data_IF_026394600700
#
_entry.id   IF_026394600700
#
_cell.length_a   1.000
_cell.length_b   1.000
_cell.length_c   1.000
_cell.angle_alpha   90.00
_cell.angle_beta   90.00
_cell.angle_gamma   90.00
#
_symmetry.space_group_name_H-M   'P 1'
#
loop_
_entity.id
_entity.type
_entity.pdbx_description
1 polymer ?
#
# COMPACT_ATOMS: atom_id res chain seq x y z
N UNK A 1 2.49 -13.64 -9.85
CA UNK A 1 1.78 -14.69 -11.14
C UNK A 1 0.53 -15.00 -10.92
N UNK A 2 -0.08 -15.04 -11.98
CA UNK A 2 -1.67 -15.49 -11.77
C UNK A 2 -2.17 -16.45 -10.85
N UNK A 3 -1.31 -17.09 -10.36
CA UNK A 3 -1.61 -18.23 -9.45
C UNK A 3 -2.44 -17.35 -7.94
N UNK A 4 -2.27 -16.01 -7.94
CA UNK A 4 -2.05 -15.24 -6.69
C UNK A 4 -2.32 -15.90 -5.37
N UNK A 5 -0.94 -16.34 -5.40
CA UNK A 5 -0.81 -17.05 -3.73
C UNK A 5 -0.79 -15.84 -2.52
N UNK A 6 -0.68 -14.52 -3.26
CA UNK A 6 -0.64 -13.39 -2.27
C UNK A 6 -1.97 -13.20 -1.89
N UNK A 7 -3.08 -13.18 -2.78
CA UNK A 7 -4.75 -12.95 -2.54
C UNK A 7 -4.71 -12.33 -3.13
N UNK A 8 -3.66 -11.02 -4.05
CA UNK A 8 -3.44 -9.73 -4.61
C UNK A 8 -5.03 -8.87 -5.07
N UNK A 9 -5.79 -9.66 -5.67
CA UNK A 9 -6.92 -9.60 -6.07
C UNK A 9 -7.99 -9.10 -5.04
N UNK A 10 -7.83 -9.30 -4.01
CA UNK A 10 -8.49 -9.20 -3.09
C UNK A 10 -8.24 -7.99 -1.69
N UNK A 11 -7.18 -7.32 -1.99
CA UNK A 11 -6.14 -6.46 -1.47
C UNK A 11 -6.48 -4.77 -2.24
N UNK A 12 -6.42 -3.95 -1.48
CA UNK A 12 -7.29 -2.77 -1.21
C UNK A 12 -6.30 -1.87 -2.81
N UNK A 13 -4.96 -2.56 -2.93
CA UNK A 13 -3.96 -2.26 -3.81
C UNK A 13 -3.40 -3.80 -4.16
N UNK A 14 -3.76 -4.32 -5.23
CA UNK A 14 -3.64 -5.85 -5.58
C UNK A 14 -2.35 -5.46 -7.01
N UNK A 15 -1.49 -6.38 -6.98
CA UNK A 15 0.00 -6.42 -7.91
C UNK A 15 -0.14 -7.99 -8.40
N UNK A 16 -0.39 -8.15 -9.43
CA UNK A 16 -0.28 -9.11 -10.38
C UNK A 16 0.74 -9.45 -11.54
N UNK A 17 2.01 -9.83 -10.80
CA UNK A 17 2.78 -10.48 -12.37
C UNK A 17 2.17 -11.06 -13.20
N UNK A 18 2.32 -10.86 -14.60
CA UNK A 18 1.82 -11.32 -15.81
C UNK A 18 2.94 -12.38 -16.78
N UNK A 19 4.13 -11.85 -16.60
CA UNK A 19 5.34 -12.74 -17.01
C UNK A 19 6.24 -10.95 -17.21
N UNK A 20 7.26 -11.66 -18.38
CA UNK A 20 8.20 -10.61 -18.72
C UNK A 20 8.32 -9.57 -17.75
N UNK A 21 8.52 -9.74 -16.59
CA UNK A 21 8.56 -8.48 -15.86
C UNK A 21 7.57 -7.40 -16.08
N UNK A 22 6.41 -7.89 -16.20
CA UNK A 22 4.77 -6.85 -16.25
C UNK A 22 4.39 -7.44 -15.37
N UNK A 23 3.42 -6.34 -14.96
CA UNK A 23 2.23 -6.29 -14.21
C UNK A 23 0.80 -5.83 -14.61
N UNK A 24 -0.17 -6.47 -13.81
CA UNK A 24 -1.97 -6.04 -13.58
C UNK A 24 -2.08 -5.48 -12.44
N UNK A 25 -2.72 -4.28 -12.14
CA UNK A 25 -2.94 -3.43 -11.35
C UNK A 25 -4.62 -3.61 -11.14
N UNK A 26 -4.51 -4.18 -9.70
CA UNK A 26 -6.31 -4.11 -9.45
C UNK A 26 -6.27 -3.23 -8.08
N UNK A 27 -7.94 -2.82 -8.15
CA UNK A 27 -7.85 -1.85 -6.63
C UNK A 27 -9.30 -1.93 -6.53
N UNK A 28 -9.52 -1.91 -4.86
CA UNK A 28 -10.96 -1.91 -4.59
C UNK A 28 -11.24 -3.48 -3.59
N UNK A 29 -10.24 -4.44 -3.89
CA UNK A 29 -10.18 -5.37 -3.18
C UNK A 29 -11.25 -5.78 -1.69
N UNK A 30 -11.57 -6.70 -1.66
CA UNK A 30 -11.79 -6.79 -0.22
C UNK A 30 -12.09 -8.13 0.37
N UNK A 31 -11.56 -9.15 1.42
CA UNK A 31 -11.36 -10.20 1.97
C UNK A 31 -11.90 -10.48 3.69
N UNK A 32 -12.88 -9.33 3.80
CA UNK A 32 -13.17 -8.80 5.33
C UNK A 32 -14.93 -9.58 4.99
N UNK A 33 -15.56 -8.80 6.19
CA UNK A 33 -17.40 -9.00 6.19
C UNK A 33 -17.97 -9.04 5.16
N UNK A 34 -17.17 -7.94 3.98
CA UNK A 34 -17.73 -8.02 2.73
C UNK A 34 -16.17 -8.45 1.55
N UNK A 35 -16.67 -9.35 0.62
CA UNK A 35 -15.89 -9.79 -0.13
C UNK A 35 -16.07 -9.34 -1.65
N UNK A 36 -15.04 -8.81 -2.18
CA UNK A 36 -14.82 -8.06 -3.20
C UNK A 36 -13.68 -8.38 -4.03
N UNK A 37 -14.07 -8.84 -5.20
CA UNK A 37 -12.47 -9.02 -6.34
C UNK A 37 -12.46 -7.36 -6.72
N UNK A 38 -10.96 -6.61 -6.70
CA UNK A 38 -10.63 -5.47 -7.16
C UNK A 38 -11.10 -5.41 -8.83
N UNK A 39 -11.05 -4.52 -8.87
CA UNK A 39 -11.02 -4.54 -10.58
C UNK A 39 -9.69 -4.09 -11.43
N UNK A 40 -9.74 -3.73 -12.80
CA UNK A 40 -8.48 -3.89 -13.11
C UNK A 40 -8.40 -2.39 -13.41
N UNK A 41 -7.32 -1.75 -12.69
CA UNK A 41 -7.18 -0.34 -13.06
C UNK A 41 -5.81 -0.06 -14.28
N UNK A 42 -4.81 -1.01 -14.38
CA UNK A 42 -3.92 -0.73 -15.56
C UNK A 42 -3.41 -2.20 -15.73
N UNK A 43 -2.30 -2.39 -16.49
CA UNK A 43 -1.81 -3.79 -17.07
C UNK A 43 -1.83 -4.13 -18.80
N UNK A 44 -1.36 -4.56 -18.78
CA UNK A 44 0.49 -5.23 -18.32
C UNK A 44 1.07 -3.83 -18.60
N UNK A 45 2.00 -3.25 -17.27
CA UNK A 45 2.81 -2.68 -17.37
C UNK A 45 4.28 -2.73 -16.31
N UNK A 46 5.02 -1.49 -16.31
CA UNK A 46 6.48 -2.03 -15.94
C UNK A 46 6.54 -1.86 -14.36
N UNK A 47 7.43 -2.62 -13.90
CA UNK A 47 7.70 -1.98 -12.53
C UNK A 47 7.82 -0.94 -11.86
N UNK A 48 8.47 0.01 -12.39
CA UNK A 48 8.18 1.61 -12.06
C UNK A 48 6.49 2.59 -12.51
N UNK A 49 5.71 1.72 -13.77
CA UNK A 49 4.65 2.43 -13.71
C UNK A 49 3.66 1.81 -12.13
N UNK A 50 3.83 0.43 -12.08
CA UNK A 50 3.74 0.08 -10.59
C UNK A 50 3.21 0.99 -9.65
N UNK A 51 5.01 1.07 -9.09
CA UNK A 51 4.81 2.70 -8.07
C UNK A 51 4.32 3.82 -8.37
N UNK A 52 4.40 4.16 -9.87
CA UNK A 52 3.46 5.43 -9.93
C UNK A 52 2.47 5.50 -10.20
N UNK A 53 1.80 4.37 -10.21
CA UNK A 53 0.29 4.17 -10.50
C UNK A 53 -0.37 4.10 -8.69
N UNK A 54 0.57 3.38 -7.87
CA UNK A 54 0.12 2.73 -6.37
C UNK A 54 0.50 4.44 -5.44
N UNK A 55 1.23 5.10 -5.78
CA UNK A 55 1.39 6.69 -5.75
C UNK A 55 -0.14 7.20 -5.65
N UNK A 56 -0.10 7.32 -6.95
CA UNK A 56 -1.59 8.53 -7.53
C UNK A 56 -2.57 7.50 -6.92
N UNK A 57 -2.97 6.17 -7.25
CA UNK A 57 -4.15 5.96 -6.70
C UNK A 57 -4.28 6.12 -5.08
N UNK A 58 -2.94 5.94 -4.18
CA UNK A 58 -3.22 6.57 -2.57
C UNK A 58 -3.49 7.76 -2.50
N UNK A 59 -2.81 8.81 -3.10
CA UNK A 59 -3.05 10.32 -3.18
C UNK A 59 -4.28 10.54 -3.62
N UNK A 60 -4.96 10.00 -4.78
CA UNK A 60 -6.23 10.31 -4.85
C UNK A 60 -7.24 9.76 -4.30
N UNK A 61 -7.32 8.78 -3.38
CA UNK A 61 -8.00 7.83 -2.50
C UNK A 61 -7.65 8.89 -1.34
N UNK A 62 -6.87 9.84 -1.01
CA UNK A 62 -6.38 10.45 0.40
C UNK A 62 -6.98 11.76 0.25
N UNK A 63 -7.46 12.32 -0.87
CA UNK A 63 -7.93 13.24 -1.43
C UNK A 63 -9.70 13.48 -1.80
N UNK A 64 -10.03 12.17 -2.27
CA UNK A 64 -11.38 11.71 -2.27
C UNK A 64 -12.15 11.05 -1.61
N UNK A 65 -11.91 10.40 -0.63
CA UNK A 65 -12.62 9.07 0.17
C UNK A 65 -13.40 9.86 1.32
N UNK A 66 -14.27 9.44 1.38
CA UNK A 66 -15.40 9.95 2.35
C UNK A 66 -15.30 8.84 3.90
N UNK A 67 -15.55 9.72 5.08
CA UNK A 67 -14.90 9.71 6.08
C UNK A 67 -15.26 7.94 6.32
N UNK A 68 -14.36 7.47 7.07
CA UNK A 68 -14.36 5.88 7.32
C UNK A 68 -14.71 4.90 6.13
N UNK A 69 -14.60 5.35 4.90
CA UNK A 69 -15.14 4.71 3.29
C UNK A 69 -13.48 3.99 3.11
N UNK A 70 -13.49 2.46 3.32
CA UNK A 70 -13.00 1.94 3.00
C UNK A 70 -12.69 1.64 1.07
N UNK A 71 -11.54 1.20 0.70
CA UNK A 71 -11.42 1.08 -0.88
C UNK A 71 -12.03 0.53 -1.73
N UNK A 72 -12.94 -0.73 -0.68
CA UNK A 72 -14.01 -1.42 -1.63
C UNK A 72 -15.29 -0.71 -2.01
N UNK A 73 -15.51 0.01 -1.30
CA UNK A 73 -16.62 1.12 -1.45
C UNK A 73 -16.60 2.11 -2.14
N UNK A 74 -15.34 3.02 -1.96
CA UNK A 74 -14.41 3.86 -2.90
C UNK A 74 -14.87 3.56 -4.28
N UNK A 75 -14.18 2.46 -4.22
CA UNK A 75 -13.92 2.04 -5.84
C UNK A 75 -15.02 2.36 -6.77
N UNK A 76 -15.99 1.72 -6.36
CA UNK A 76 -17.44 1.55 -7.16
C UNK A 76 -17.93 2.39 -7.11
N UNK A 77 -18.20 3.66 -5.47
CA UNK A 77 -18.27 4.91 -6.02
C UNK A 77 -17.77 6.01 -7.48
N UNK A 78 -16.52 6.15 -7.10
CA UNK A 78 -16.46 7.06 -8.26
C UNK A 78 -16.18 6.31 -9.36
N UNK A 79 -16.14 4.91 -9.66
CA UNK A 79 -16.47 4.00 -10.92
C UNK A 79 -15.02 3.87 -11.71
N UNK A 80 -14.17 2.48 -11.97
CA UNK A 80 -13.06 2.18 -12.33
C UNK A 80 -12.94 3.10 -13.90
N UNK A 81 -13.76 3.22 -14.42
CA UNK A 81 -13.68 3.91 -15.65
C UNK A 81 -12.99 5.03 -15.40
N UNK A 82 -13.59 5.93 -14.50
CA UNK A 82 -13.29 7.09 -13.94
C UNK A 82 -11.62 7.42 -13.31
N UNK A 83 -11.34 6.21 -12.38
CA UNK A 83 -10.11 6.43 -11.69
C UNK A 83 -8.95 5.71 -13.29
N UNK A 84 -9.64 5.35 -14.54
CA UNK A 84 -8.43 4.93 -15.56
C UNK A 84 -8.30 6.49 -16.10
N UNK A 85 -9.49 7.09 -16.63
CA UNK A 85 -9.30 8.59 -17.13
C UNK A 85 -8.36 8.96 -16.45
N UNK A 86 -8.48 9.32 -15.02
CA UNK A 86 -7.60 10.18 -14.21
C UNK A 86 -6.55 9.85 -14.00
N UNK A 87 -5.71 8.38 -13.77
CA UNK A 87 -4.98 8.18 -12.98
C UNK A 87 -4.37 7.68 -13.83
N UNK A 88 -4.44 7.05 -15.18
CA UNK A 88 -3.92 6.58 -16.43
C UNK A 88 -4.10 6.57 -17.51
N UNK A 89 -4.96 8.00 -18.19
CA UNK A 89 -5.37 8.35 -18.86
C UNK A 89 -4.76 10.21 -19.16
N UNK A 90 -4.47 10.51 -17.63
CA UNK A 90 -4.39 12.09 -17.37
C UNK A 90 -5.48 12.72 -17.87
N UNK A 91 -6.35 12.17 -18.23
CA UNK A 91 -7.65 12.65 -18.97
C UNK A 91 -8.12 14.55 -18.61
N UNK A 92 -7.35 14.90 -17.18
CA UNK A 92 -8.18 16.10 -16.53
C UNK A 92 -6.65 16.68 -15.83
N UNK A 93 -5.77 16.74 -16.48
CA UNK A 93 -4.18 16.68 -16.07
C UNK A 93 -3.61 16.98 -14.47
N UNK A 94 -3.92 16.48 -13.65
CA UNK A 94 -4.12 15.91 -12.35
C UNK A 94 -2.74 15.12 -11.96
N UNK A 95 -2.53 14.04 -12.84
CA UNK A 95 -1.34 13.41 -12.40
C UNK A 95 0.22 13.77 -11.99
N UNK A 96 0.75 15.16 -12.45
CA UNK A 96 2.13 15.91 -11.88
C UNK A 96 1.47 16.42 -10.38
N UNK A 97 0.38 17.36 -10.46
CA UNK A 97 0.34 17.50 -8.59
C UNK A 97 0.01 16.15 -8.04
N UNK A 98 -0.57 14.87 -8.32
CA UNK A 98 -0.61 14.16 -7.10
C UNK A 98 0.46 13.71 -6.81
N UNK A 99 1.47 13.20 -7.47
CA UNK A 99 2.70 12.74 -7.86
C UNK A 99 3.64 13.55 -7.33
N UNK A 100 3.69 14.95 -7.34
CA UNK A 100 4.43 16.22 -6.28
C UNK A 100 3.86 15.92 -4.87
N UNK A 101 2.45 15.62 -3.97
CA UNK A 101 2.20 15.39 -3.17
C UNK A 101 2.53 13.88 -2.41
N UNK A 102 1.97 13.28 -3.08
CA UNK A 102 2.70 11.90 -2.52
C UNK A 102 4.31 11.75 -2.17
N UNK A 103 5.08 12.09 -3.60
CA UNK A 103 6.18 12.63 -3.31
C UNK A 103 6.57 13.40 -1.90
N UNK A 104 5.96 14.90 -1.33
CA UNK A 104 6.01 14.97 -0.74
C UNK A 104 5.96 14.64 0.74
N UNK A 105 4.88 13.60 0.93
CA UNK A 105 4.21 12.88 1.76
C UNK A 105 5.35 12.08 2.31
N UNK A 106 5.94 11.07 1.34
CA UNK A 106 7.28 10.39 1.09
C UNK A 106 8.44 10.75 2.04
N UNK A 107 8.58 12.05 0.89
CA UNK A 107 9.79 12.43 2.01
C UNK A 107 9.89 13.09 3.17
N UNK A 108 8.48 12.99 3.84
CA UNK A 108 8.30 13.50 4.95
C UNK A 108 8.26 12.61 6.03
N UNK A 109 8.32 11.44 5.86
CA UNK A 109 7.91 9.58 6.32
C UNK A 109 9.15 9.99 7.08
N UNK A 110 9.29 9.50 8.71
CA UNK A 110 10.22 9.25 9.73
C UNK A 110 9.93 7.70 9.92
N UNK A 111 10.88 6.85 9.71
CA UNK A 111 10.81 5.25 9.94
C UNK A 111 10.86 5.36 12.29
N UNK A 112 9.94 5.01 12.19
CA UNK A 112 9.64 5.08 14.11
C UNK A 112 10.24 4.22 14.61
N UNK A 113 10.56 2.94 13.60
CA UNK A 113 11.13 2.22 14.35
C UNK A 113 12.70 2.49 14.06
N UNK A 114 13.61 3.15 13.50
CA UNK A 114 14.29 3.42 13.08
C UNK A 114 14.82 4.70 14.71
N UNK A 115 13.71 5.05 14.85
CA UNK A 115 13.96 6.18 15.65
C UNK A 115 14.30 5.50 17.24
N UNK A 116 13.71 4.23 17.64
CA UNK A 116 14.02 2.61 18.49
C UNK A 116 15.26 2.74 18.51
N UNK A 117 16.26 2.81 17.59
CA UNK A 117 17.91 2.61 17.86
C UNK A 117 18.95 3.12 18.47
N UNK A 118 18.18 5.06 18.49
CA UNK A 118 18.42 5.73 19.50
C UNK A 118 18.32 5.55 21.02
N UNK A 119 18.93 5.21 21.77
CA UNK A 119 18.32 5.43 23.12
C UNK A 119 17.72 7.26 23.59
N UNK A 120 16.67 7.53 23.44
CA UNK A 120 15.96 8.89 24.11
C UNK A 120 16.54 8.88 25.52
N UNK A 121 16.88 8.19 25.97
CA UNK A 121 17.43 8.15 27.65
C UNK A 121 18.15 6.87 27.74
N UNK A 122 19.19 7.13 29.14
CA UNK A 122 19.62 6.08 29.67
C UNK A 122 18.78 4.94 30.40
N UNK A 123 17.30 5.24 30.49
CA UNK A 123 16.52 4.19 31.11
C UNK A 123 16.06 3.38 30.14
N UNK A 124 16.12 4.08 28.54
CA UNK A 124 14.88 3.40 27.82
C UNK A 124 15.54 2.00 27.39
N UNK A 125 15.00 1.14 27.33
CA UNK A 125 15.21 -0.63 27.11
C UNK A 125 15.80 -1.45 28.44
N UNK A 126 15.81 -0.33 29.44
CA UNK A 126 16.30 -0.71 30.74
C UNK A 126 15.25 -1.75 31.85
N UNK A 127 15.54 -2.70 31.95
CA UNK A 127 14.42 -3.98 32.36
C UNK A 127 14.48 -3.27 34.03
N UNK A 128 13.39 -3.46 34.09
CA UNK A 128 12.64 -2.96 35.27
C UNK A 128 12.98 -3.73 36.72
N UNK A 129 13.84 -4.92 36.61
CA UNK A 129 14.45 -5.87 37.18
C UNK A 129 15.74 -6.41 36.72
N UNK A 130 16.61 -6.68 37.41
CA UNK A 130 18.04 -7.47 36.70
C UNK A 130 17.50 -9.04 35.96
N UNK A 131 17.95 -8.90 34.42
CA UNK A 131 17.79 -9.75 33.61
C UNK A 131 18.26 -10.93 34.50
N UNK A 132 17.14 -11.95 35.25
CA UNK A 132 18.21 -13.44 35.50
C UNK A 132 18.42 -14.28 34.47
N UNK A 133 19.80 -14.80 33.98
CA UNK A 133 19.63 -15.78 33.13
C UNK A 133 18.70 -16.70 33.29
N UNK A 134 18.18 -16.90 32.13
CA UNK A 134 17.21 -17.86 31.51
C UNK A 134 17.87 -19.32 31.75
N UNK A 135 17.27 -20.48 32.51
CA UNK A 135 17.72 -21.73 32.60
C UNK A 135 18.08 -22.12 31.33
N UNK A 136 19.33 -22.76 30.89
CA UNK A 136 19.70 -23.03 29.68
C UNK A 136 19.07 -24.54 29.21
N UNK A 137 17.82 -24.83 28.61
CA UNK A 137 17.86 -26.10 28.46
C UNK A 137 18.43 -27.10 27.15
N UNK A 138 18.74 -28.12 27.80
CA UNK A 138 19.75 -28.40 26.81
C UNK A 138 19.32 -29.29 25.59
N UNK A 139 20.30 -28.73 24.65
CA UNK A 139 20.08 -28.81 23.68
C UNK A 139 20.30 -30.68 22.99
N UNK A 140 19.12 -31.34 22.70
CA UNK A 140 19.19 -32.65 22.24
C UNK A 140 20.08 -32.88 21.18
#
# INVERSE_FOLDING_TARGET
CPRNCSEALCKDFGVVAVGDGRWEIYVGGAAGAHIRKGDLLAGPVSGDDVLALAGRFIQYYRENAGWLERTYDFVPRIGIDRLQALLVRDEEDIVTGLDERIGAAVAAYRDPWLERTAQKSPAQFRPALPLLPLPQVPVR
#
